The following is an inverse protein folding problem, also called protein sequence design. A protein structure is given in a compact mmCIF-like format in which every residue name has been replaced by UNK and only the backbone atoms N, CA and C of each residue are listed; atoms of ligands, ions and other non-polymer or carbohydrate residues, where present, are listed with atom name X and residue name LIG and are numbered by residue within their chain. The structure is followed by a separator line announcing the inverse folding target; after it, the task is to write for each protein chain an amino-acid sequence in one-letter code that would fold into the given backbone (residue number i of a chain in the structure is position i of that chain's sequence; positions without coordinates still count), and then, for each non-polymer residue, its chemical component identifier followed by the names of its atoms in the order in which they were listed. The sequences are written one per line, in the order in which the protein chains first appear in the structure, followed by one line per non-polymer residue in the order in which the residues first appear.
data_IF_081483603513
#
_entry.id   IF_081483603513
#
_cell.length_a   1.000
_cell.length_b   1.000
_cell.length_c   1.000
_cell.angle_alpha   90.00
_cell.angle_beta   90.00
_cell.angle_gamma   90.00
#
_symmetry.space_group_name_H-M   'P 1'
#
loop_
_entity.id
_entity.type
_entity.pdbx_description
1 polymer ?
#
# COMPACT_ATOMS: atom_id res chain seq x y z
N UNK A 1 -20.53 -8.22 -38.40
CA UNK A 1 -21.13 -7.43 -37.31
C UNK A 1 -19.71 -8.30 -35.99
N UNK A 2 -19.76 -9.30 -35.52
CA UNK A 2 -19.22 -10.44 -34.22
C UNK A 2 -18.19 -9.89 -34.39
N UNK A 3 -17.31 -10.46 -35.62
CA UNK A 3 -15.78 -9.82 -35.56
C UNK A 3 -15.06 -8.52 -35.37
N UNK A 4 -16.00 -7.39 -35.06
CA UNK A 4 -15.93 -6.58 -35.08
C UNK A 4 -16.06 -5.80 -33.68
N UNK A 5 -17.11 -6.54 -32.97
CA UNK A 5 -17.65 -6.45 -31.83
C UNK A 5 -16.36 -7.06 -30.40
N UNK A 6 -15.66 -8.48 -31.34
CA UNK A 6 -14.98 -8.79 -30.29
C UNK A 6 -13.16 -8.56 -30.59
N UNK A 7 -12.87 -7.96 -31.84
CA UNK A 7 -11.89 -6.87 -31.81
C UNK A 7 -11.89 -5.58 -31.02
N UNK A 8 -12.95 -5.10 -30.71
CA UNK A 8 -13.04 -4.28 -30.16
C UNK A 8 -12.87 -4.03 -28.53
N UNK A 9 -13.41 -5.18 -28.09
CA UNK A 9 -13.54 -5.84 -26.57
C UNK A 9 -11.92 -6.11 -26.71
N UNK A 10 -11.12 -6.92 -27.47
CA UNK A 10 -9.47 -6.95 -27.25
C UNK A 10 -8.65 -6.38 -27.48
N UNK A 11 -8.77 -5.02 -28.05
CA UNK A 11 -8.50 -3.54 -28.23
C UNK A 11 -8.67 -2.78 -26.66
N UNK A 12 -10.36 -2.93 -26.68
CA UNK A 12 -10.27 -2.46 -24.83
C UNK A 12 -9.33 -3.20 -23.91
N UNK A 13 -9.67 -4.63 -23.71
CA UNK A 13 -8.51 -4.90 -23.10
C UNK A 13 -7.38 -5.41 -22.97
N UNK A 14 -6.43 -5.31 -24.31
CA UNK A 14 -5.42 -4.17 -24.64
C UNK A 14 -4.93 -3.44 -23.76
N UNK A 15 -5.34 -2.54 -24.16
CA UNK A 15 -5.79 -1.03 -23.63
C UNK A 15 -5.23 -0.87 -22.04
N UNK A 16 -6.62 -1.50 -21.35
CA UNK A 16 -6.53 -2.10 -19.99
C UNK A 16 -5.19 -2.66 -19.14
N UNK A 17 -4.84 -3.50 -19.85
CA UNK A 17 -3.81 -4.39 -19.51
C UNK A 17 -2.25 -3.73 -20.06
N UNK A 18 -1.84 -2.92 -21.06
CA UNK A 18 -0.91 -2.18 -21.13
C UNK A 18 -0.80 -0.93 -20.16
N UNK A 19 -1.87 -0.39 -20.27
CA UNK A 19 -1.89 1.02 -19.23
C UNK A 19 -1.52 0.45 -17.45
N UNK A 20 -2.33 -0.44 -17.44
CA UNK A 20 -1.84 -1.34 -15.74
C UNK A 20 -0.89 -1.94 -15.70
N UNK A 21 0.16 -2.55 -16.70
CA UNK A 21 1.76 -2.98 -16.17
C UNK A 21 2.43 -2.39 -15.84
N UNK A 22 2.85 -1.59 -16.17
CA UNK A 22 4.51 -0.68 -15.62
C UNK A 22 4.65 -0.21 -14.24
N UNK A 23 3.47 1.11 -14.26
CA UNK A 23 3.32 1.68 -12.89
C UNK A 23 2.94 1.26 -11.96
N UNK A 24 1.99 -0.30 -12.17
CA UNK A 24 1.58 -0.50 -10.88
C UNK A 24 2.72 -2.00 -10.27
N UNK A 25 3.20 -2.44 -11.07
CA UNK A 25 4.28 -3.47 -10.69
C UNK A 25 4.69 -3.37 -10.03
N UNK A 26 5.43 -2.44 -10.07
CA UNK A 26 6.04 -1.89 -8.79
C UNK A 26 5.90 -1.36 -7.05
N UNK A 27 4.54 -0.83 -7.53
CA UNK A 27 3.71 -0.48 -6.70
C UNK A 27 3.03 -2.15 -5.58
N UNK A 28 2.78 -2.57 -6.59
CA UNK A 28 2.22 -4.19 -6.06
C UNK A 28 3.30 -5.12 -5.29
N UNK A 29 4.81 -4.84 -5.67
CA UNK A 29 5.27 -5.81 -5.34
C UNK A 29 5.93 -4.66 -4.10
N UNK A 30 5.89 -3.74 -3.82
CA UNK A 30 5.94 -2.77 -2.74
C UNK A 30 4.96 -3.34 -1.25
N UNK A 31 3.63 -3.50 -1.91
CA UNK A 31 2.68 -3.47 -0.99
C UNK A 31 2.43 -5.65 -0.56
N UNK A 32 3.20 -6.39 -1.46
CA UNK A 32 3.92 -7.83 -1.43
C UNK A 32 4.55 -8.10 -0.35
N UNK A 33 6.12 -7.08 -0.31
CA UNK A 33 6.90 -6.76 0.78
C UNK A 33 6.26 -6.28 1.77
N UNK A 34 4.89 -5.40 2.21
CA UNK A 34 5.08 -4.98 3.55
C UNK A 34 3.66 -5.71 3.52
N UNK A 35 3.00 -6.57 3.43
CA UNK A 35 2.49 -8.04 3.42
C UNK A 35 3.86 -8.77 4.72
N UNK A 36 4.59 -9.15 3.53
CA UNK A 36 5.62 -10.05 4.35
C UNK A 36 6.20 -9.35 5.76
N UNK A 37 6.39 -7.91 5.50
CA UNK A 37 7.12 -7.97 6.62
C UNK A 37 6.26 -8.15 7.72
N UNK A 38 4.77 -7.80 7.30
CA UNK A 38 3.54 -7.68 8.81
C UNK A 38 3.06 -9.23 9.12
N UNK A 39 3.71 -10.44 8.44
CA UNK A 39 3.56 -11.53 8.98
C UNK A 39 4.87 -11.78 9.83
N UNK A 40 5.32 -11.09 10.44
CA UNK A 40 6.46 -11.51 11.16
C UNK A 40 6.12 -11.04 12.05
N UNK A 41 6.41 -11.28 13.65
CA UNK A 41 5.99 -10.50 14.99
C UNK A 41 7.23 -10.31 15.54
N UNK A 42 7.28 -8.90 16.67
CA UNK A 42 8.16 -8.59 17.57
C UNK A 42 9.18 -8.00 17.12
N UNK A 43 8.60 -7.49 15.56
CA UNK A 43 10.07 -6.85 15.30
C UNK A 43 9.91 -4.76 15.04
N UNK A 44 11.03 -4.17 15.48
CA UNK A 44 10.77 -3.00 14.77
C UNK A 44 10.43 -2.17 13.50
N UNK A 45 9.82 -1.84 13.20
CA UNK A 45 9.43 -1.05 11.73
C UNK A 45 9.42 0.02 12.14
N UNK A 46 10.28 0.96 10.93
CA UNK A 46 9.76 2.30 10.31
C UNK A 46 8.48 2.01 9.27
N UNK A 47 7.55 2.96 9.66
CA UNK A 47 6.49 3.27 8.76
C UNK A 47 6.60 4.75 8.17
N UNK A 48 6.20 4.65 7.14
CA UNK A 48 6.31 5.65 6.05
C UNK A 48 5.10 6.08 5.47
N UNK A 49 4.44 7.31 5.39
CA UNK A 49 3.48 7.54 4.68
C UNK A 49 3.75 7.87 3.24
N UNK A 50 3.51 7.63 1.90
CA UNK A 50 3.74 7.51 0.68
C UNK A 50 2.26 8.29 0.38
N UNK A 51 1.15 7.99 0.39
CA UNK A 51 0.08 8.50 -0.12
C UNK A 51 -0.44 9.91 0.93
N UNK A 52 -1.17 10.80 -0.38
CA UNK A 52 -2.03 11.51 0.88
C UNK A 52 -3.01 11.34 1.55
N UNK A 53 -3.37 12.22 2.47
CA UNK A 53 -4.53 11.97 3.28
C UNK A 53 -5.83 12.68 2.08
N UNK A 54 -6.01 13.40 1.80
CA UNK A 54 -6.73 14.02 1.05
C UNK A 54 -7.94 13.21 0.11
N UNK A 55 -9.38 12.93 0.32
CA UNK A 55 -9.96 12.03 -0.22
C UNK A 55 -9.82 10.70 0.30
N UNK A 56 -9.88 10.09 1.44
CA UNK A 56 -9.19 9.01 1.94
C UNK A 56 -10.46 9.25 3.35
N UNK A 57 -10.84 7.52 3.44
CA UNK A 57 -11.73 7.40 4.08
C UNK A 57 -11.46 7.44 5.54
N UNK A 58 -12.21 8.71 6.58
CA UNK A 58 -11.98 8.71 7.57
C UNK A 58 -11.60 7.66 8.41
N UNK A 59 -12.12 6.75 8.80
CA UNK A 59 -11.42 5.51 9.70
C UNK A 59 -9.84 5.65 8.77
N UNK A 60 -9.14 5.39 7.70
CA UNK A 60 -8.13 5.43 7.38
C UNK A 60 -7.33 6.27 7.80
N UNK A 61 -8.16 8.06 7.57
CA UNK A 61 -7.46 9.41 8.21
C UNK A 61 -6.65 8.70 9.90
N UNK A 62 -7.96 8.58 10.34
CA UNK A 62 -8.31 8.01 11.53
C UNK A 62 -6.93 7.42 12.45
N UNK A 63 -6.28 6.14 11.39
CA UNK A 63 -5.84 5.27 11.67
C UNK A 63 -4.27 6.08 11.55
N UNK A 64 -4.32 6.60 10.36
CA UNK A 64 -2.74 7.22 10.38
C UNK A 64 -2.49 8.13 11.00
N UNK A 65 -3.25 9.01 11.63
CA UNK A 65 -3.08 10.04 12.68
C UNK A 65 -2.52 9.06 14.04
N UNK A 66 -3.56 8.86 14.32
CA UNK A 66 -3.39 7.61 15.65
C UNK A 66 -1.68 6.44 15.14
N UNK A 67 -1.63 6.30 14.27
CA UNK A 67 -0.03 5.79 14.08
C UNK A 67 1.29 7.10 13.96
N UNK A 68 0.89 8.82 14.44
CA UNK A 68 1.70 9.69 13.97
C UNK A 68 2.06 9.87 12.79
N UNK A 69 1.52 10.10 11.74
CA UNK A 69 1.52 10.38 10.25
C UNK A 69 0.92 11.36 9.99
N UNK A 70 1.15 12.41 9.81
CA UNK A 70 0.17 13.73 9.44
C UNK A 70 0.93 14.28 8.03
N UNK A 71 2.14 14.01 7.51
CA UNK A 71 2.53 14.82 6.48
C UNK A 71 3.04 13.69 5.53
N UNK A 72 2.83 13.63 4.00
CA UNK A 72 3.81 12.53 3.12
C UNK A 72 5.12 12.82 3.69
N UNK A 73 5.83 11.54 3.68
CA UNK A 73 7.30 11.48 4.14
C UNK A 73 7.60 11.39 5.58
N UNK A 74 6.58 11.48 6.27
CA UNK A 74 6.43 11.65 7.80
C UNK A 74 6.70 9.90 8.00
N UNK A 75 7.68 9.49 9.13
CA UNK A 75 8.32 8.82 9.41
C UNK A 75 8.30 8.12 10.92
N UNK A 76 7.88 7.09 11.27
CA UNK A 76 7.82 6.16 12.92
C UNK A 76 8.22 5.35 12.75
N UNK A 77 8.82 4.96 13.49
CA UNK A 77 9.49 3.76 14.67
C UNK A 77 8.22 2.92 15.25
N UNK A 78 7.86 1.48 15.21
CA UNK A 78 6.88 1.09 15.86
C UNK A 78 7.45 0.00 15.84
N UNK A 79 6.86 -0.75 17.44
CA UNK A 79 6.91 -2.17 17.48
C UNK A 79 5.92 -2.88 17.05
N UNK A 80 5.82 -4.23 16.68
CA UNK A 80 5.14 -5.01 15.78
C UNK A 80 4.16 -5.32 16.84
N UNK A 81 3.06 -5.10 17.22
CA UNK A 81 2.32 -5.95 17.92
C UNK A 81 1.03 -6.23 17.05
N UNK A 82 0.07 -7.17 17.94
CA UNK A 82 -1.42 -7.52 16.85
C UNK A 82 -2.16 -6.23 16.77
N UNK A 83 -2.15 -5.36 17.61
CA UNK A 83 -3.00 -4.19 17.58
C UNK A 83 -2.56 -3.08 16.27
N UNK A 84 -1.20 -3.09 16.68
CA UNK A 84 -1.04 -2.31 14.99
C UNK A 84 -0.60 -3.34 13.97
N UNK A 85 -0.28 -4.25 13.85
CA UNK A 85 -0.48 -5.14 12.22
C UNK A 85 -1.70 -5.22 12.39
N UNK A 86 -3.13 -4.94 12.88
CA UNK A 86 -4.41 -4.62 12.66
C UNK A 86 -4.70 -3.02 11.67
N UNK A 87 -4.14 -2.39 12.54
CA UNK A 87 -4.09 -0.85 11.96
C UNK A 87 -3.34 -0.93 10.79
N UNK A 88 -2.16 -1.66 10.45
CA UNK A 88 -1.37 -1.48 8.97
C UNK A 88 -2.16 -2.28 8.13
N UNK A 89 -2.67 -3.19 8.25
CA UNK A 89 -3.36 -3.77 7.51
C UNK A 89 -4.60 -2.80 6.81
N UNK A 90 -4.97 -2.08 7.11
CA UNK A 90 -6.37 -1.42 7.06
C UNK A 90 -5.50 0.30 6.17
N UNK A 91 -4.30 0.21 6.45
CA UNK A 91 -3.89 1.52 5.67
C UNK A 91 -2.65 0.84 4.81
N UNK A 92 -2.56 -0.54 4.64
CA UNK A 92 -1.03 -0.97 3.82
C UNK A 92 -0.88 -0.57 2.68
N UNK A 93 -1.87 -0.15 1.69
CA UNK A 93 -1.96 0.71 0.26
C UNK A 93 -1.56 2.02 0.35
N UNK A 94 -1.30 2.63 1.69
CA UNK A 94 -0.71 4.30 1.55
C UNK A 94 0.50 4.25 2.01
N UNK A 95 0.89 3.12 3.22
CA UNK A 95 2.21 3.43 3.87
C UNK A 95 3.21 2.74 3.29
N UNK A 96 4.46 2.35 3.48
CA UNK A 96 6.00 2.03 3.27
C UNK A 96 6.57 1.35 4.37
N UNK A 97 6.67 -0.03 4.97
CA UNK A 97 7.34 -0.41 5.72
C UNK A 97 9.03 -1.08 5.39
N UNK A 98 9.50 -0.94 6.54
CA UNK A 98 10.90 -1.44 6.48
C UNK A 98 11.24 -1.97 8.05
N UNK A 99 12.15 -3.00 7.89
CA UNK A 99 12.52 -3.60 8.97
C UNK A 99 13.87 -2.61 9.53
N UNK A 100 13.73 -2.18 11.10
CA UNK A 100 14.71 -1.63 11.52
C UNK A 100 15.70 -2.68 12.19
N UNK A 101 16.96 -2.61 11.79
CA UNK A 101 18.09 -2.87 12.85
C UNK A 101 18.39 -2.29 13.74
N UNK A 102 18.22 -1.95 15.10
CA UNK A 102 18.95 -1.56 16.68
C UNK A 102 20.69 -2.36 16.25
N UNK A 103 21.94 -1.51 15.79
CA UNK A 103 22.72 -1.85 16.02
C UNK A 103 23.32 -1.27 17.04
#
# INVERSE_FOLDING_TARGET
MIKRKLRLQLKKIRFKASRSRLKNKAFIKKMKNNREILIKSDIKIEVELKRSLIGKLDSKVKTLKALGLKRIGDKKVHILNKSLQGMLNSVISMVLLSEVKND
#
